data_IF_263557792656
#
_entry.id   IF_263557792656
#
_cell.length_a   1.000
_cell.length_b   1.000
_cell.length_c   1.000
_cell.angle_alpha   90.00
_cell.angle_beta   90.00
_cell.angle_gamma   90.00
#
_symmetry.space_group_name_H-M   'P 1'
#
loop_
_entity.id
_entity.type
_entity.pdbx_description
1 polymer ?
#
# COMPACT_ATOMS: atom_id res chain seq x y z
N UNK A 1 13.84 11.61 4.81
CA UNK A 1 12.27 11.91 4.63
C UNK A 1 11.91 11.86 3.32
N UNK A 2 12.85 12.78 2.38
CA UNK A 2 12.42 13.49 0.90
C UNK A 2 12.97 12.51 0.47
N UNK A 3 14.35 11.85 0.59
CA UNK A 3 14.73 10.97 -0.13
C UNK A 3 14.15 9.41 -0.32
N UNK A 4 13.37 9.03 1.28
CA UNK A 4 12.88 8.02 0.85
C UNK A 4 11.80 7.94 0.12
N UNK A 5 11.29 9.43 0.74
CA UNK A 5 9.91 9.68 -0.24
C UNK A 5 9.95 9.34 -1.58
N UNK A 6 10.81 10.08 -2.68
CA UNK A 6 11.59 9.99 -3.76
C UNK A 6 11.26 8.56 -4.21
N UNK A 7 12.11 7.51 -3.40
CA UNK A 7 12.87 6.34 -3.74
C UNK A 7 11.09 5.42 -3.46
N UNK A 8 10.24 5.54 -2.42
CA UNK A 8 9.37 4.87 -2.71
C UNK A 8 8.22 5.25 -3.45
N UNK A 9 8.28 6.60 -3.92
CA UNK A 9 7.35 6.73 -5.16
C UNK A 9 7.45 6.15 -6.33
N UNK A 10 8.73 6.23 -6.52
CA UNK A 10 9.55 4.97 -8.14
C UNK A 10 9.28 4.01 -7.78
N UNK A 11 9.33 3.08 -6.75
CA UNK A 11 9.53 1.76 -6.17
C UNK A 11 7.80 1.12 -6.59
N UNK A 12 6.98 2.07 -5.73
CA UNK A 12 5.94 1.76 -5.99
C UNK A 12 4.90 1.60 -7.21
N UNK A 13 5.26 2.89 -8.35
CA UNK A 13 4.99 3.03 -9.44
C UNK A 13 5.38 1.58 -10.32
N UNK A 14 6.58 1.22 -10.24
CA UNK A 14 7.13 0.06 -10.82
C UNK A 14 6.48 -1.54 -10.07
N UNK A 15 6.16 -1.31 -8.97
CA UNK A 15 5.44 -2.49 -8.36
C UNK A 15 4.04 -2.74 -9.13
N UNK A 16 3.45 -1.30 -8.94
CA UNK A 16 1.78 -1.18 -9.75
C UNK A 16 1.98 -2.02 -11.03
N UNK A 17 2.80 -1.38 -11.50
CA UNK A 17 2.87 -1.76 -12.73
C UNK A 17 3.16 -3.55 -12.99
N UNK A 18 4.00 -4.11 -12.51
CA UNK A 18 4.49 -5.17 -12.26
C UNK A 18 3.08 -5.81 -12.02
N UNK A 19 2.58 -5.25 -11.04
CA UNK A 19 1.29 -6.70 -10.98
C UNK A 19 0.03 -6.41 -11.60
N UNK A 20 0.18 -5.05 -12.44
CA UNK A 20 -1.32 -5.13 -13.27
C UNK A 20 -0.33 -6.30 -14.97
N UNK A 21 0.80 -6.22 -15.05
CA UNK A 21 1.82 -7.48 -15.76
C UNK A 21 1.48 -8.58 -15.79
N UNK A 22 1.36 -9.02 -14.49
CA UNK A 22 0.76 -10.28 -13.83
C UNK A 22 -0.30 -10.81 -13.37
N UNK A 23 -1.13 -9.66 -13.34
CA UNK A 23 -2.75 -9.67 -13.20
C UNK A 23 -3.10 -11.45 -13.69
N UNK A 24 -2.98 -11.95 -14.73
CA UNK A 24 -3.48 -12.76 -14.69
C UNK A 24 -2.64 -14.45 -13.82
N UNK A 25 -1.48 -13.95 -13.63
CA UNK A 25 -1.17 -15.49 -12.64
C UNK A 25 -1.22 -14.45 -11.15
N UNK A 26 -1.96 -13.60 -11.05
CA UNK A 26 -1.93 -13.29 -9.38
C UNK A 26 -3.75 -13.63 -8.94
N UNK A 27 -4.08 -14.37 -9.25
CA UNK A 27 -5.28 -14.47 -9.15
C UNK A 27 -6.16 -14.85 -7.36
N UNK A 28 -5.23 -15.65 -6.76
CA UNK A 28 -5.73 -16.12 -5.70
C UNK A 28 -4.66 -14.48 -4.79
N UNK A 29 -3.52 -14.19 -5.37
CA UNK A 29 -3.05 -13.10 -4.92
C UNK A 29 -3.92 -12.02 -4.49
N UNK A 30 -4.80 -11.49 -6.26
CA UNK A 30 -5.81 -10.60 -5.83
C UNK A 30 -7.20 -10.31 -4.86
N UNK A 31 -7.30 -12.06 -4.72
CA UNK A 31 -8.10 -12.31 -4.14
C UNK A 31 -8.07 -11.76 -2.48
N UNK A 32 -6.73 -12.05 -1.88
CA UNK A 32 -6.09 -11.75 -0.65
C UNK A 32 -6.19 -10.09 -0.66
N UNK A 33 -5.95 -9.22 -1.81
CA UNK A 33 -5.68 -7.88 -1.55
C UNK A 33 -6.95 -7.41 -1.35
N UNK A 34 -8.32 -8.09 -1.99
CA UNK A 34 -9.62 -8.01 -1.83
C UNK A 34 -10.15 -8.08 -0.09
N UNK A 35 -9.74 -9.22 0.28
CA UNK A 35 -9.85 -9.24 2.15
C UNK A 35 -8.85 -8.82 2.49
N UNK A 36 -8.12 -8.06 2.48
CA UNK A 36 -7.12 -6.82 2.92
C UNK A 36 -8.06 -5.89 3.42
N UNK A 37 -8.48 -5.56 2.30
CA UNK A 37 -8.98 -4.10 2.11
C UNK A 37 -10.37 -4.07 2.80
N UNK A 38 -11.49 -5.54 2.71
CA UNK A 38 -12.55 -5.78 3.58
C UNK A 38 -12.13 -5.79 4.93
N UNK A 39 -10.77 -6.41 5.09
CA UNK A 39 -10.66 -6.40 6.67
C UNK A 39 -10.90 -4.94 7.18
N UNK A 40 -9.60 -4.22 7.01
CA UNK A 40 -9.88 -2.94 7.12
C UNK A 40 -10.91 -1.95 7.38
N UNK A 41 -11.70 -2.17 6.39
CA UNK A 41 -13.31 -1.67 6.64
C UNK A 41 -14.08 -1.84 7.58
N UNK A 42 -13.74 -2.93 8.06
CA UNK A 42 -14.69 -3.38 9.02
C UNK A 42 -13.26 -3.44 10.31
N UNK A 43 -12.20 -3.38 10.45
CA UNK A 43 -11.94 -2.47 11.52
C UNK A 43 -12.12 -1.26 12.11
N UNK A 44 -12.09 -0.35 10.86
CA UNK A 44 -12.33 0.97 11.19
C UNK A 44 -13.49 1.24 11.69
N UNK A 45 -14.62 0.31 12.07
CA UNK A 45 -15.82 0.31 12.14
C UNK A 45 -16.02 -0.07 13.77
N UNK A 46 -14.72 -0.31 14.33
CA UNK A 46 -14.81 -1.46 15.69
C UNK A 46 -13.67 -0.43 16.55
N UNK A 47 -13.16 0.53 16.43
CA UNK A 47 -12.14 1.40 17.38
C UNK A 47 -11.38 0.32 17.42
N UNK A 48 -10.63 -0.15 16.63
CA UNK A 48 -9.68 -0.69 16.24
C UNK A 48 -8.12 -0.44 17.12
N UNK A 49 -7.35 -1.66 17.72
CA UNK A 49 -5.94 -1.30 18.14
C UNK A 49 -5.26 -0.96 16.96
N UNK A 50 -3.82 0.29 17.35
CA UNK A 50 -3.31 0.25 15.82
C UNK A 50 -2.57 -0.74 15.49
N UNK A 51 -1.94 -1.41 16.47
CA UNK A 51 -1.12 -2.78 15.98
C UNK A 51 -2.30 -3.86 14.77
N UNK A 52 -3.11 -3.53 14.96
CA UNK A 52 -3.70 -4.14 14.11
C UNK A 52 -4.04 -3.65 12.76
N UNK A 53 -4.06 -2.09 12.64
CA UNK A 53 -4.11 -1.69 11.47
C UNK A 53 -3.08 -1.46 11.11
N UNK A 54 -1.66 -1.15 11.42
CA UNK A 54 -0.40 -1.76 11.34
C UNK A 54 -0.24 -2.73 10.65
N UNK A 55 -0.94 -4.18 11.21
CA UNK A 55 -0.36 -5.12 10.88
C UNK A 55 -1.44 -5.67 8.95
N UNK A 56 -2.44 -4.52 9.17
CA UNK A 56 -3.05 -4.98 8.02
C UNK A 56 -2.14 -4.09 6.53
N UNK A 57 -2.16 -2.76 6.86
CA UNK A 57 -1.07 -2.00 5.97
C UNK A 57 0.08 -2.61 5.74
N UNK A 58 0.75 -2.81 6.76
CA UNK A 58 2.00 -3.75 6.19
C UNK A 58 1.81 -5.16 5.17
N UNK A 59 0.41 -5.62 5.45
CA UNK A 59 0.37 -6.74 5.16
C UNK A 59 -0.45 -6.87 3.26
N UNK A 60 -0.67 -5.86 3.51
CA UNK A 60 -1.22 -5.24 2.00
C UNK A 60 0.05 -4.94 1.08
N UNK A 61 1.09 -4.20 1.40
CA UNK A 61 1.83 -3.78 0.67
C UNK A 61 2.66 -4.97 0.50
N UNK A 62 2.92 -6.08 1.23
CA UNK A 62 3.83 -7.14 1.32
C UNK A 62 3.28 -7.78 0.09
N UNK A 63 1.86 -8.06 -0.04
CA UNK A 63 1.00 -8.80 -0.95
C UNK A 63 1.36 -8.15 -2.72
N UNK A 64 1.38 -6.69 -2.06
CA UNK A 64 1.98 -5.78 -3.29
C UNK A 64 3.19 -6.62 -3.95
N UNK A 65 3.83 -6.42 -3.33
CA UNK A 65 5.51 -7.22 -3.73
C UNK A 65 5.46 -8.50 -4.19
N UNK A 66 4.43 -9.30 -3.56
CA UNK A 66 4.59 -10.75 -3.67
C UNK A 66 4.02 -10.51 -5.29
N UNK A 67 2.69 -10.01 -5.48
CA UNK A 67 1.86 -9.72 -6.74
C UNK A 67 3.21 -9.34 -8.22
N UNK A 68 3.85 -8.73 -7.97
CA UNK A 68 4.93 -8.75 -8.95
C UNK A 68 5.88 -9.91 -9.31
N UNK A 69 5.85 -11.04 -9.08
CA UNK A 69 6.17 -11.91 -9.13
C UNK A 69 7.90 -11.84 -9.66
N UNK A 70 8.42 -11.05 -8.70
CA UNK A 70 9.70 -11.03 -8.99
C UNK A 70 10.35 -10.38 -7.71
N UNK A 71 11.31 -11.64 -7.19
CA UNK A 71 11.73 -12.06 -5.74
C UNK A 71 12.52 -10.71 -5.23
N UNK A 72 13.06 -10.37 -6.63
CA UNK A 72 14.58 -9.20 -6.17
C UNK A 72 13.29 -8.01 -5.82
N UNK A 73 12.35 -7.64 -6.66
CA UNK A 73 11.58 -6.55 -6.54
C UNK A 73 11.09 -6.60 -4.86
N UNK A 74 10.00 -7.92 -4.90
CA UNK A 74 9.68 -8.25 -3.22
C UNK A 74 10.54 -7.89 -2.29
N UNK A 75 12.07 -8.22 -2.17
CA UNK A 75 12.69 -8.29 -1.29
C UNK A 75 13.12 -6.65 -0.53
N UNK A 76 13.32 -6.34 -2.01
CA UNK A 76 13.73 -4.68 -2.17
C UNK A 76 12.30 -3.81 -1.02
N UNK A 77 11.51 -3.94 -1.55
CA UNK A 77 10.44 -3.28 -1.29
C UNK A 77 9.95 -4.02 0.48
N UNK A 78 10.55 -5.06 0.62
CA UNK A 78 10.02 -5.38 1.95
C UNK A 78 11.36 -4.56 3.14
N UNK A 79 12.45 -4.40 1.98
CA UNK A 79 13.42 -3.38 2.83
C UNK A 79 12.64 -2.00 3.46
N UNK A 80 12.17 -1.66 2.24
CA UNK A 80 11.22 -0.24 2.29
C UNK A 80 10.20 -0.13 3.26
N UNK A 81 9.31 -0.82 3.26
CA UNK A 81 8.49 -1.21 4.24
C UNK A 81 9.01 -1.48 5.61
N UNK A 82 10.22 -1.84 5.68
CA UNK A 82 10.40 -2.10 7.12
C UNK A 82 11.34 -0.60 7.99
N UNK A 83 11.60 -0.18 6.70
CA UNK A 83 11.91 1.53 6.91
C UNK A 83 10.94 2.41 7.18
N UNK A 84 9.63 2.12 6.56
CA UNK A 84 8.47 2.80 7.01
C UNK A 84 7.75 2.39 8.24
N UNK A 85 7.89 1.77 8.80
CA UNK A 85 6.82 0.73 9.77
C UNK A 85 6.28 1.32 10.87
N UNK A 86 7.51 2.36 11.55
CA UNK A 86 7.47 3.53 12.62
C UNK A 86 6.78 4.26 12.21
N UNK A 87 6.73 4.91 10.31
CA UNK A 87 5.78 6.27 10.19
C UNK A 87 4.47 5.73 10.28
N UNK A 88 4.22 4.25 9.61
CA UNK A 88 2.84 3.49 9.22
C UNK A 88 2.39 3.67 11.08
N UNK A 89 2.50 3.05 11.52
CA UNK A 89 2.51 2.96 13.05
C UNK A 89 1.87 4.41 13.52
N UNK A 90 2.61 5.66 13.31
CA UNK A 90 2.24 6.87 13.63
C UNK A 90 1.03 7.26 12.98
N UNK A 91 1.41 7.22 11.58
CA UNK A 91 -0.15 7.52 10.69
C UNK A 91 -1.00 6.97 11.00
N UNK A 92 -1.27 5.90 11.92
CA UNK A 92 -2.40 4.78 12.41
C UNK A 92 -2.59 5.31 13.71
N UNK A 93 -2.34 5.79 14.54
CA UNK A 93 -2.20 6.36 15.72
C UNK A 93 -3.30 7.64 15.58
N UNK A 94 -2.76 8.37 14.40
CA UNK A 94 -3.17 9.72 14.73
C UNK A 94 -4.52 9.44 14.22
N UNK A 95 -5.10 8.52 13.92
CA UNK A 95 -7.03 8.31 13.30
C UNK A 95 -6.86 8.43 11.59
N UNK A 96 -5.95 8.05 11.28
CA UNK A 96 -5.83 8.68 9.40
C UNK A 96 -6.03 6.73 8.66
N UNK A 97 -6.61 6.01 9.51
CA UNK A 97 -6.95 4.51 9.19
C UNK A 97 -8.06 5.13 7.93
N UNK A 98 -8.61 5.88 7.74
CA UNK A 98 -9.81 6.06 6.97
C UNK A 98 -9.35 6.27 5.57
N UNK A 99 -8.26 7.31 5.82
CA UNK A 99 -7.54 7.74 4.38
C UNK A 99 -6.68 7.05 3.87
N UNK A 100 -5.78 6.11 4.78
CA UNK A 100 -5.32 4.70 4.29
C UNK A 100 -6.44 4.04 3.39
N UNK A 101 -7.86 3.33 3.77
CA UNK A 101 -8.47 3.04 3.61
C UNK A 101 -8.38 3.06 1.93
N UNK A 102 -9.04 4.62 1.77
CA UNK A 102 -9.07 5.17 0.74
C UNK A 102 -8.66 5.00 -0.30
N UNK A 103 -6.93 4.89 0.19
CA UNK A 103 -5.55 5.06 -0.87
C UNK A 103 -5.78 3.68 -1.50
N UNK A 104 -5.84 2.60 -0.14
CA UNK A 104 -5.76 0.95 -0.91
C UNK A 104 -6.79 0.92 -1.73
N UNK A 105 -8.00 1.54 -1.73
CA UNK A 105 -9.34 1.04 -2.49
C UNK A 105 -8.98 1.59 -3.87
N UNK A 106 -8.19 2.99 -3.95
CA UNK A 106 -8.09 3.36 -5.45
C UNK A 106 -7.04 2.61 -6.08
N UNK A 107 -6.21 1.69 -5.39
CA UNK A 107 -5.14 1.09 -5.90
C UNK A 107 -5.61 -0.18 -6.11
N UNK A 108 -6.52 -0.44 -5.18
CA UNK A 108 -7.52 -2.03 -5.94
C UNK A 108 -8.40 -1.82 -7.07
N UNK A 109 -8.51 -0.52 -7.48
CA UNK A 109 -9.62 -0.11 -8.77
C UNK A 109 -8.66 -0.30 -9.72
N UNK A 110 -7.88 0.39 -9.39
CA UNK A 110 -6.38 0.46 -10.70
C UNK A 110 -6.02 -0.81 -11.48
N UNK A 111 -6.08 -1.78 -10.23
CA UNK A 111 -5.70 -3.53 -10.12
C UNK A 111 -6.84 -3.91 -11.13
N UNK A 112 -8.67 -3.80 -10.32
CA UNK A 112 -9.71 -4.54 -11.05
C UNK A 112 -9.84 -3.79 -12.54
N UNK A 113 -9.40 -3.08 -12.98
CA UNK A 113 -9.76 -2.47 -14.37
C UNK A 113 -8.30 -2.26 -15.33
N UNK A 114 -7.58 -2.77 -14.64
CA UNK A 114 -5.93 -2.66 -15.23
C UNK A 114 -5.30 -1.46 -15.74
N UNK A 115 -5.85 -0.63 -14.91
CA UNK A 115 -5.83 0.87 -15.82
C UNK A 115 -4.39 1.55 -15.42
N UNK A 116 -3.22 1.31 -16.91
CA UNK A 116 -2.06 1.25 -16.24
C UNK A 116 -2.27 3.00 -16.38
N UNK A 117 -3.32 3.84 -16.91
CA UNK A 117 -2.60 5.36 -17.48
C UNK A 117 -3.37 6.11 -15.67
N UNK A 118 -3.48 5.03 -14.98
CA UNK A 118 -4.09 5.74 -13.73
C UNK A 118 -2.81 5.23 -12.24
N UNK A 119 -1.73 4.81 -12.66
CA UNK A 119 -0.56 4.24 -11.77
C UNK A 119 -0.15 5.46 -10.61
N UNK A 120 0.40 6.29 -11.97
CA UNK A 120 1.18 7.48 -11.31
C UNK A 120 0.85 8.31 -10.62
N UNK A 121 -0.71 8.14 -10.82
CA UNK A 121 -1.67 9.58 -9.79
C UNK A 121 -1.83 8.65 -8.73
N UNK A 122 -2.21 7.46 -8.54
CA UNK A 122 -2.87 7.05 -7.51
C UNK A 122 -1.44 6.51 -6.45
N UNK A 123 -0.20 6.59 -6.76
CA UNK A 123 0.89 6.21 -5.94
C UNK A 123 1.03 7.36 -5.39
N UNK A 124 1.70 8.52 -6.27
CA UNK A 124 1.81 9.65 -6.13
C UNK A 124 0.75 10.00 -4.77
N UNK A 125 -0.51 9.97 -5.08
CA UNK A 125 -1.44 10.38 -3.68
C UNK A 125 -1.19 9.98 -2.61
N UNK A 126 -0.77 8.36 -2.92
CA UNK A 126 -0.35 7.67 -1.61
C UNK A 126 0.72 8.05 -0.86
N UNK A 127 1.86 8.47 -1.71
CA UNK A 127 3.25 8.58 -1.17
C UNK A 127 2.98 10.06 -0.99
N UNK A 128 1.97 10.99 -1.35
CA UNK A 128 2.09 12.45 -1.11
C UNK A 128 1.65 12.42 0.34
N UNK A 129 0.04 11.69 0.42
CA UNK A 129 -0.61 11.97 2.06
C UNK A 129 0.59 11.24 3.29
N UNK A 130 1.07 10.20 2.68
CA UNK A 130 2.05 9.60 3.99
C UNK A 130 3.71 11.13 3.94
N UNK A 131 3.63 11.49 3.09
CA UNK A 131 4.64 12.31 3.35
C UNK A 131 4.26 14.04 4.07
N UNK A 132 3.15 14.20 3.63
CA UNK A 132 2.48 15.33 4.31
C UNK A 132 2.29 15.23 5.85
N UNK A 133 2.26 14.11 6.41
CA UNK A 133 1.69 13.28 7.71
C UNK A 133 3.07 13.55 8.14
N UNK A 134 4.24 13.44 7.64
CA UNK A 134 5.43 13.51 8.57
C UNK A 134 5.55 14.50 8.44
N UNK A 135 5.84 15.68 7.81
CA UNK A 135 5.92 16.80 8.15
C UNK A 135 5.22 17.35 9.49
N UNK A 136 3.97 17.26 9.41
CA UNK A 136 3.02 17.17 10.62
C UNK A 136 3.32 17.00 11.92
N UNK A 137 3.95 15.67 11.66
CA UNK A 137 4.40 14.82 13.18
C UNK A 137 6.01 15.77 13.51
#
# INVERSE_FOLDING_TARGET
>A
IGKLYEFRRLIEIDILESVLDHYDENEEERRMLEENVDELKELLTKNPDTDWLRENDISFHCLMGICTKNVLMERIYGIVIDFMEASIAETLKNQHGEIVYKEHMQILEVIRTRDYSRIEEVITSSVDTWSMRQDEG
#
